data_IF_198642452716
#
_entry.id   IF_198642452716
#
_cell.length_a   1.000
_cell.length_b   1.000
_cell.length_c   1.000
_cell.angle_alpha   90.00
_cell.angle_beta   90.00
_cell.angle_gamma   90.00
#
_symmetry.space_group_name_H-M   'P 1'
#
loop_
_entity.id
_entity.type
_entity.pdbx_description
1 polymer ?
#
# COMPACT_ATOMS: atom_id res chain seq x y z
N UNK A 1 -15.10 11.90 32.87
CA UNK A 1 -16.35 12.20 32.70
C UNK A 1 -16.26 11.93 31.36
N UNK A 2 -17.29 11.15 30.21
CA UNK A 2 -17.24 11.10 28.79
C UNK A 2 -18.18 12.31 28.48
N UNK A 3 -17.58 13.40 27.71
CA UNK A 3 -18.22 14.17 27.23
C UNK A 3 -18.72 14.02 25.31
N UNK A 4 -20.67 13.69 25.93
CA UNK A 4 -21.61 12.84 25.20
C UNK A 4 -21.32 13.44 24.30
N UNK A 5 -21.55 14.70 23.51
CA UNK A 5 -21.32 15.27 22.05
C UNK A 5 -20.02 14.53 21.31
N UNK A 6 -18.95 14.79 22.11
CA UNK A 6 -17.38 14.00 21.36
C UNK A 6 -18.02 12.32 21.31
N UNK A 7 -18.37 12.04 21.95
CA UNK A 7 -18.96 10.21 22.03
C UNK A 7 -19.70 10.48 20.49
N UNK A 8 -20.91 10.80 20.95
CA UNK A 8 -21.89 11.08 19.49
C UNK A 8 -20.84 11.51 18.34
N UNK A 9 -19.98 12.43 18.12
CA UNK A 9 -19.33 12.63 16.91
C UNK A 9 -18.61 11.04 16.49
N UNK A 10 -17.87 10.71 17.47
CA UNK A 10 -17.31 9.02 17.02
C UNK A 10 -17.94 8.15 16.58
N UNK A 11 -19.03 7.87 17.26
CA UNK A 11 -19.70 6.81 16.48
C UNK A 11 -20.31 7.25 15.36
N UNK A 12 -20.74 8.70 14.87
CA UNK A 12 -21.03 9.18 13.36
C UNK A 12 -19.94 8.84 13.12
N UNK A 13 -18.47 8.93 12.53
CA UNK A 13 -17.40 9.30 12.35
C UNK A 13 -17.20 7.44 11.59
N UNK A 14 -17.48 6.52 12.67
CA UNK A 14 -17.38 5.05 12.86
C UNK A 14 -18.26 4.77 11.75
N UNK A 15 -19.96 4.92 11.81
CA UNK A 15 -20.20 4.34 11.03
C UNK A 15 -20.52 4.87 9.49
N UNK A 16 -20.42 5.87 9.44
CA UNK A 16 -20.06 6.60 8.01
C UNK A 16 -18.94 6.05 7.50
N UNK A 17 -17.86 5.39 8.02
CA UNK A 17 -16.67 5.33 7.49
C UNK A 17 -16.83 3.99 7.20
N UNK A 18 -17.87 2.91 8.32
CA UNK A 18 -18.57 1.79 7.93
C UNK A 18 -19.29 0.97 6.55
N UNK A 19 -20.17 2.57 6.74
CA UNK A 19 -21.02 2.46 5.64
C UNK A 19 -20.02 2.90 4.32
N UNK A 20 -19.17 3.79 3.81
CA UNK A 20 -18.55 3.88 2.86
C UNK A 20 -17.72 2.61 2.56
N UNK A 21 -17.24 1.79 3.47
CA UNK A 21 -16.59 0.70 2.97
C UNK A 21 -17.49 -0.11 2.33
N UNK A 22 -18.37 -0.56 2.99
CA UNK A 22 -19.66 -1.62 2.57
C UNK A 22 -20.23 -0.98 1.13
N UNK A 23 -20.42 0.15 1.09
CA UNK A 23 -20.60 0.90 0.08
C UNK A 23 -20.24 0.42 -1.01
N UNK A 24 -18.54 0.75 -0.55
CA UNK A 24 -17.40 0.46 -1.79
C UNK A 24 -17.37 -1.04 -2.44
N UNK A 25 -17.57 -2.03 -1.54
CA UNK A 25 -17.34 -3.42 -1.51
C UNK A 25 -18.68 -3.75 -2.60
N UNK A 26 -20.20 -3.60 -2.03
CA UNK A 26 -21.40 -3.64 -3.07
C UNK A 26 -20.62 -3.49 -4.09
N UNK A 27 -20.47 -2.00 -5.03
CA UNK A 27 -20.11 -1.39 -6.05
C UNK A 27 -18.97 -2.38 -6.91
N UNK A 28 -18.00 -2.64 -6.25
CA UNK A 28 -16.97 -3.90 -6.97
C UNK A 28 -17.59 -5.05 -6.87
N UNK A 29 -18.89 -5.57 -5.73
CA UNK A 29 -19.42 -7.28 -6.11
C UNK A 29 -20.42 -6.70 -7.28
N UNK A 30 -21.02 -5.80 -7.38
CA UNK A 30 -22.35 -5.84 -8.33
C UNK A 30 -21.54 -5.47 -10.18
N UNK A 31 -20.26 -4.95 -10.23
CA UNK A 31 -19.50 -4.56 -11.58
C UNK A 31 -18.17 -5.18 -11.26
N UNK A 32 -17.98 -6.68 -12.20
CA UNK A 32 -17.10 -7.95 -12.38
C UNK A 32 -16.62 -7.19 -13.67
N UNK A 33 -15.46 -6.85 -13.92
CA UNK A 33 -14.43 -6.66 -15.11
C UNK A 33 -13.46 -6.63 -15.03
N UNK A 34 -12.91 -6.56 -13.67
CA UNK A 34 -11.06 -6.94 -13.52
C UNK A 34 -11.22 -7.72 -12.02
N UNK A 35 -11.02 -9.02 -12.25
CA UNK A 35 -11.37 -9.46 -10.60
C UNK A 35 -9.74 -9.53 -9.80
N UNK A 36 -8.52 -9.65 -10.16
CA UNK A 36 -7.89 -9.26 -9.45
C UNK A 36 -7.76 -7.95 -8.85
N UNK A 37 -7.70 -6.51 -9.47
CA UNK A 37 -7.92 -5.50 -9.06
C UNK A 37 -8.74 -5.16 -8.13
N UNK A 38 -10.16 -5.97 -8.13
CA UNK A 38 -11.34 -5.73 -7.47
C UNK A 38 -10.81 -6.71 -5.98
N UNK A 39 -10.46 -7.82 -6.13
CA UNK A 39 -9.96 -8.06 -5.31
C UNK A 39 -9.39 -7.22 -4.09
N UNK A 40 -8.21 -6.48 -4.52
CA UNK A 40 -7.51 -6.02 -4.00
C UNK A 40 -8.26 -5.00 -3.23
N UNK A 41 -8.85 -4.37 -4.16
CA UNK A 41 -9.96 -3.16 -3.86
C UNK A 41 -10.95 -3.82 -2.60
N UNK A 42 -11.70 -4.98 -2.81
CA UNK A 42 -12.42 -5.57 -1.67
C UNK A 42 -11.33 -5.40 -0.07
N UNK A 43 -10.37 -5.96 -0.80
CA UNK A 43 -9.68 -6.12 0.74
C UNK A 43 -9.12 -5.06 1.12
N UNK A 44 -8.98 -3.75 0.51
CA UNK A 44 -9.09 -2.15 1.12
C UNK A 44 -10.35 -1.85 1.53
N UNK A 45 -11.57 -1.98 1.12
CA UNK A 45 -12.82 -1.74 1.87
C UNK A 45 -12.39 -2.47 2.78
N UNK A 46 -12.19 -3.88 3.18
CA UNK A 46 -12.36 -4.52 4.72
C UNK A 46 -11.33 -3.37 5.70
N UNK A 47 -9.69 -3.41 5.10
CA UNK A 47 -9.09 -2.55 5.91
C UNK A 47 -9.29 -1.38 6.71
N UNK A 48 -10.24 -0.73 5.38
CA UNK A 48 -10.98 0.58 6.41
C UNK A 48 -11.89 0.44 7.49
N UNK A 49 -12.65 -0.50 6.98
CA UNK A 49 -13.14 -0.90 8.03
C UNK A 49 -13.12 -1.34 9.54
N UNK A 50 -12.10 -2.09 9.10
CA UNK A 50 -11.10 -2.57 10.19
C UNK A 50 -10.91 -1.43 11.19
N UNK A 51 -9.89 -0.93 9.81
CA UNK A 51 -9.22 0.54 10.70
C UNK A 51 -9.74 1.42 11.37
N UNK A 52 -11.29 1.84 10.95
CA UNK A 52 -12.38 2.61 11.85
C UNK A 52 -12.90 1.69 12.90
N UNK A 53 -13.25 0.56 12.98
CA UNK A 53 -13.53 -0.54 14.17
C UNK A 53 -11.94 0.05 15.43
N UNK A 54 -10.88 -0.14 14.60
CA UNK A 54 -9.60 -0.44 15.94
C UNK A 54 -9.89 1.35 16.19
N UNK A 55 -9.83 2.24 15.58
CA UNK A 55 -9.50 4.15 16.03
C UNK A 55 -10.72 4.06 17.47
N UNK A 56 -11.65 3.24 16.71
CA UNK A 56 -13.51 3.37 17.84
C UNK A 56 -13.79 2.91 18.98
N UNK A 57 -12.52 1.49 18.79
CA UNK A 57 -12.20 0.59 20.24
C UNK A 57 -10.90 1.30 20.89
N UNK A 58 -9.88 2.02 20.69
CA UNK A 58 -8.87 2.78 21.04
C UNK A 58 -9.83 3.88 21.92
N UNK A 59 -10.49 4.60 21.45
CA UNK A 59 -11.23 6.14 21.56
C UNK A 59 -12.21 5.38 23.00
N UNK A 60 -12.54 4.43 23.00
CA UNK A 60 -13.54 4.15 23.54
C UNK A 60 -13.16 3.51 24.98
N UNK A 61 -11.72 2.54 24.90
CA UNK A 61 -10.69 1.73 25.71
C UNK A 61 -10.60 3.59 26.70
N UNK A 62 -9.96 4.68 25.49
CA UNK A 62 -9.70 5.43 26.68
C UNK A 62 -10.57 6.09 27.28
N UNK A 63 -11.77 5.92 26.86
CA UNK A 63 -13.41 6.86 28.06
C UNK A 63 -13.18 5.80 28.58
N UNK A 64 -13.02 4.29 28.61
CA UNK A 64 -13.44 3.11 29.63
C UNK A 64 -12.20 2.64 31.03
N UNK A 65 -11.31 3.05 30.24
CA UNK A 65 -9.84 2.75 31.28
C UNK A 65 -8.97 3.75 31.37
N UNK A 66 -8.29 3.42 32.48
CA UNK A 66 -6.99 4.42 32.54
C UNK A 66 -5.82 3.47 31.33
N UNK A 67 -5.12 5.04 30.64
CA UNK A 67 -3.76 4.70 30.05
C UNK A 67 -3.14 3.90 30.21
N UNK A 68 -3.00 3.86 31.22
CA UNK A 68 -1.64 3.34 32.22
C UNK A 68 -2.22 1.43 32.81
N UNK A 69 -3.48 0.99 32.62
CA UNK A 69 -4.06 -0.20 33.18
C UNK A 69 -3.32 -1.26 32.24
N UNK A 70 -3.44 -2.29 32.71
CA UNK A 70 -2.81 -3.43 32.20
C UNK A 70 -4.03 -4.09 30.81
N UNK A 71 -5.27 -3.40 31.64
CA UNK A 71 -6.14 -4.12 30.10
C UNK A 71 -6.17 -3.00 29.24
N UNK A 72 -5.55 -2.02 28.66
CA UNK A 72 -6.02 -0.46 28.22
C UNK A 72 -4.36 -1.21 27.38
N UNK A 73 -3.09 -1.11 27.74
CA UNK A 73 -1.88 -2.06 27.57
C UNK A 73 -2.29 -3.08 26.54
N UNK A 74 -2.54 -4.20 26.92
CA UNK A 74 -3.19 -5.47 26.24
C UNK A 74 -3.60 -4.97 25.30
N UNK A 75 -5.27 -4.45 24.87
CA UNK A 75 -5.98 -3.66 23.96
C UNK A 75 -5.13 -3.58 22.85
N UNK A 76 -3.89 -2.24 23.37
CA UNK A 76 -3.38 -1.56 22.17
C UNK A 76 -2.15 -2.39 21.83
N UNK A 77 -2.03 -3.48 22.46
CA UNK A 77 -0.84 -4.25 22.14
C UNK A 77 -1.46 -5.14 21.03
N UNK A 78 -2.67 -5.17 21.03
CA UNK A 78 -3.44 -6.69 20.44
C UNK A 78 -3.90 -5.51 18.76
N UNK A 79 -4.10 -4.23 19.39
CA UNK A 79 -4.58 -3.71 18.25
C UNK A 79 -3.68 -3.20 17.16
N UNK A 80 -2.52 -2.63 17.99
CA UNK A 80 -1.11 -2.76 17.27
C UNK A 80 -0.34 -3.67 16.56
N UNK A 81 -0.88 -5.14 16.72
CA UNK A 81 -0.97 -6.31 16.00
C UNK A 81 -1.40 -6.39 14.94
N UNK A 82 -2.91 -6.04 14.93
CA UNK A 82 -3.74 -5.96 13.92
C UNK A 82 -3.46 -4.95 12.74
N UNK A 83 -3.23 -3.64 13.44
CA UNK A 83 -2.98 -2.67 12.77
C UNK A 83 -1.45 -2.39 11.53
N UNK A 84 -0.63 -3.46 12.01
CA UNK A 84 0.68 -3.59 11.34
C UNK A 84 0.44 -4.93 10.35
N UNK A 85 -0.73 -5.72 10.97
CA UNK A 85 -0.95 -7.06 9.60
C UNK A 85 -1.56 -5.76 8.80
N UNK A 86 -2.30 -5.19 9.02
CA UNK A 86 -3.67 -5.03 8.12
C UNK A 86 -2.66 -3.59 6.73
N UNK A 87 -1.92 -2.76 7.74
CA UNK A 87 -0.71 -2.18 6.93
C UNK A 87 -0.07 -2.42 5.89
N UNK A 88 0.76 -3.94 6.44
CA UNK A 88 1.37 -4.59 5.42
C UNK A 88 0.60 -4.87 4.07
N UNK A 89 -0.62 -6.07 4.84
CA UNK A 89 -1.58 -6.36 3.62
C UNK A 89 -1.44 -5.17 2.93
N UNK A 90 -2.07 -4.25 3.20
CA UNK A 90 -2.56 -2.70 1.99
C UNK A 90 -1.04 -2.29 1.43
N UNK A 91 -0.21 -2.36 2.18
CA UNK A 91 1.36 -2.21 0.98
C UNK A 91 1.64 -3.00 0.26
N UNK A 92 1.39 -4.46 0.38
CA UNK A 92 1.77 -5.32 -0.37
C UNK A 92 0.81 -5.68 -1.61
N UNK A 93 -0.50 -5.31 -1.11
CA UNK A 93 -1.68 -5.37 -1.90
C UNK A 93 -1.57 -4.14 -2.42
N UNK A 94 -1.28 -3.40 -2.59
CA UNK A 94 -0.88 -1.60 -3.31
C UNK A 94 0.09 -2.45 -4.60
N UNK A 95 1.24 -2.49 -3.79
CA UNK A 95 2.26 -2.85 -4.60
C UNK A 95 2.02 -4.20 -6.13
N UNK A 96 1.11 -4.97 -5.44
CA UNK A 96 0.44 -6.27 -6.70
C UNK A 96 -0.44 -5.46 -7.52
N UNK A 97 -1.20 -4.71 -6.79
CA UNK A 97 -1.91 -4.13 -7.99
C UNK A 97 -1.21 -3.23 -9.43
N UNK A 98 0.00 -2.61 -8.64
CA UNK A 98 0.74 -1.62 -10.02
C UNK A 98 1.28 -2.15 -10.67
N UNK A 99 1.91 -3.77 -10.29
CA UNK A 99 2.64 -4.87 -11.17
C UNK A 99 1.94 -5.16 -11.92
N UNK A 100 0.68 -6.29 -11.07
CA UNK A 100 -0.77 -6.41 -12.62
C UNK A 100 -1.17 -5.44 -13.60
N UNK A 101 -1.60 -4.00 -13.13
CA UNK A 101 -2.28 -3.34 -13.82
C UNK A 101 -0.67 -3.13 -15.10
N UNK A 102 0.03 -3.25 -15.41
CA UNK A 102 1.37 -3.04 -16.12
C UNK A 102 1.33 -4.30 -16.89
N UNK A 103 0.94 -5.31 -16.19
CA UNK A 103 1.11 -6.71 -17.25
C UNK A 103 2.50 -7.39 -16.29
N UNK A 104 2.28 -7.78 -14.75
CA UNK A 104 3.00 -8.67 -14.34
C UNK A 104 4.18 -8.32 -14.31
N UNK A 105 5.14 -9.20 -13.41
CA UNK A 105 6.74 -8.91 -12.91
C UNK A 105 7.73 -8.43 -14.15
N UNK A 106 7.28 -9.30 -14.94
CA UNK A 106 8.86 -9.49 -16.37
C UNK A 106 8.45 -8.16 -16.99
N UNK A 107 7.02 -7.43 -17.49
CA UNK A 107 6.68 -6.28 -18.02
C UNK A 107 7.05 -4.84 -16.91
N UNK A 108 6.85 -4.99 -15.66
CA UNK A 108 7.84 -4.02 -14.84
C UNK A 108 9.07 -4.03 -14.48
N UNK A 109 9.73 -5.45 -14.57
CA UNK A 109 11.17 -4.69 -14.61
C UNK A 109 11.66 -4.70 -15.94
N UNK A 110 10.95 -5.21 -16.94
CA UNK A 110 11.29 -4.13 -18.33
C UNK A 110 11.36 -2.49 -18.24
N UNK A 111 10.37 -2.11 -17.17
CA UNK A 111 10.45 -0.79 -17.53
C UNK A 111 10.84 0.04 -16.41
N UNK A 112 11.39 -0.38 -15.42
CA UNK A 112 12.65 -0.62 -14.38
C UNK A 112 13.54 -0.61 -14.77
N UNK A 113 13.98 -0.95 -16.16
CA UNK A 113 15.21 -1.11 -17.24
C UNK A 113 15.10 0.04 -18.20
N UNK A 114 14.18 0.56 -18.67
CA UNK A 114 13.91 1.51 -19.75
C UNK A 114 14.41 2.65 -19.01
N UNK A 115 13.22 2.69 -17.50
CA UNK A 115 13.50 4.11 -17.15
C UNK A 115 15.13 4.16 -16.62
N UNK A 116 15.81 3.37 -16.44
CA UNK A 116 17.26 3.68 -15.99
C UNK A 116 18.45 3.96 -17.10
N UNK A 117 18.43 3.28 -18.31
CA UNK A 117 18.90 3.67 -19.46
C UNK A 117 18.62 4.82 -20.28
N UNK A 118 17.53 5.55 -20.04
CA UNK A 118 16.81 7.26 -20.46
C UNK A 118 17.69 7.98 -19.44
N UNK A 119 17.64 7.71 -17.86
CA UNK A 119 18.38 8.20 -16.83
C UNK A 119 20.00 8.05 -17.35
N UNK A 120 20.80 7.53 -17.64
CA UNK A 120 22.07 7.10 -18.27
C UNK A 120 22.09 7.86 -19.39
N UNK A 121 21.49 7.99 -20.39
CA UNK A 121 21.53 8.72 -21.36
C UNK A 121 21.64 9.92 -21.49
N UNK A 122 20.52 10.89 -20.79
CA UNK A 122 20.36 12.21 -20.31
C UNK A 122 21.79 12.49 -20.11
N UNK A 123 22.04 11.76 -18.49
CA UNK A 123 23.40 12.56 -17.54
C UNK A 123 24.53 12.44 -19.25
N UNK A 124 24.78 11.55 -20.26
CA UNK A 124 25.46 11.48 -21.18
C UNK A 124 25.70 12.46 -22.02
N UNK A 125 24.31 12.85 -22.28
CA UNK A 125 24.06 13.91 -23.47
C UNK A 125 25.08 15.28 -23.15
N UNK A 126 24.99 15.61 -22.02
CA UNK A 126 26.10 16.83 -21.13
C UNK A 126 27.51 16.61 -21.98
N UNK A 127 28.16 15.59 -22.24
CA UNK A 127 29.75 15.13 -22.87
C UNK A 127 29.49 15.42 -24.24
N UNK A 128 29.67 16.32 -24.80
CA UNK A 128 30.27 16.69 -26.12
C UNK A 128 31.19 15.16 -26.46
N UNK A 129 30.66 14.80 -27.20
CA UNK A 129 30.81 13.25 -28.49
C UNK A 129 31.22 13.76 -30.06
N UNK A 130 32.44 13.86 -30.64
CA UNK A 130 32.29 14.17 -32.43
C UNK A 130 32.04 13.04 -32.89
N UNK A 131 31.35 12.98 -34.12
CA UNK A 131 31.15 11.50 -34.94
C UNK A 131 31.92 10.94 -35.29
N UNK A 132 32.01 9.57 -34.71
CA UNK A 132 32.74 8.52 -35.38
C UNK A 132 31.72 7.20 -35.62
N UNK A 133 32.22 6.81 -37.20
CA UNK A 133 31.50 6.12 -37.99
C UNK A 133 30.98 4.77 -36.90
N UNK A 134 29.67 4.53 -38.11
CA UNK A 134 29.77 2.66 -38.77
C UNK A 134 28.78 1.92 -37.46
N UNK A 135 27.90 1.26 -38.00
CA UNK A 135 27.00 0.66 -37.13
C UNK A 135 27.09 -0.61 -37.28
N UNK A 136 27.98 -0.82 -35.82
CA UNK A 136 28.71 -2.36 -35.27
C UNK A 136 26.74 -3.13 -35.47
N UNK A 137 26.18 -4.10 -36.14
CA UNK A 137 24.81 -4.80 -35.51
C UNK A 137 25.31 -5.17 -34.29
N UNK A 138 25.28 -4.75 -33.03
CA UNK A 138 24.95 -5.29 -31.50
C UNK A 138 23.82 -6.33 -31.43
N UNK A 139 23.95 -7.84 -31.41
CA UNK A 139 23.54 -8.34 -30.41
C UNK A 139 22.20 -8.06 -29.75
N UNK A 140 21.58 -8.03 -30.10
CA UNK A 140 20.07 -7.23 -29.11
C UNK A 140 19.62 -8.38 -28.02
N UNK A 141 20.06 -9.61 -28.54
CA UNK A 141 19.77 -10.38 -27.02
C UNK A 141 20.79 -10.33 -26.15
N UNK A 142 22.17 -9.80 -25.99
CA UNK A 142 23.23 -9.85 -25.15
C UNK A 142 23.14 -8.10 -24.76
N UNK A 143 22.65 -7.47 -25.25
CA UNK A 143 22.62 -6.26 -24.81
C UNK A 143 20.91 -6.15 -24.26
N UNK A 144 19.58 -6.58 -24.30
CA UNK A 144 18.73 -7.00 -23.31
C UNK A 144 19.05 -7.29 -21.53
N UNK A 145 20.09 -8.52 -21.97
CA UNK A 145 20.35 -9.51 -20.82
C UNK A 145 21.26 -8.67 -20.18
N UNK A 146 22.17 -7.69 -20.18
CA UNK A 146 22.71 -6.73 -19.66
C UNK A 146 21.47 -5.62 -19.35
N UNK A 147 21.12 -4.90 -19.62
CA UNK A 147 19.88 -4.21 -19.41
C UNK A 147 18.73 -4.89 -18.54
N UNK A 148 18.66 -6.04 -18.35
CA UNK A 148 17.87 -6.35 -17.50
C UNK A 148 17.66 -6.71 -15.73
N UNK A 149 19.38 -7.18 -15.48
CA UNK A 149 19.60 -7.10 -14.64
C UNK A 149 19.74 -5.70 -14.17
N UNK A 150 20.24 -4.46 -14.29
CA UNK A 150 19.78 -3.37 -13.21
C UNK A 150 18.58 -3.31 -12.60
N UNK A 151 17.57 -3.19 -13.73
CA UNK A 151 15.79 -3.22 -13.57
C UNK A 151 14.88 -4.52 -12.58
N UNK A 152 16.04 -5.38 -12.76
CA UNK A 152 15.36 -6.69 -12.12
C UNK A 152 15.83 -6.14 -10.41
N UNK A 153 17.11 -5.69 -10.32
CA UNK A 153 17.86 -5.26 -8.96
C UNK A 153 16.96 -4.28 -8.46
N UNK A 154 16.45 -3.06 -9.37
CA UNK A 154 15.69 -1.78 -8.32
C UNK A 154 14.64 -2.08 -7.90
N UNK A 155 13.86 -3.15 -9.12
CA UNK A 155 12.56 -4.00 -8.91
C UNK A 155 12.59 -4.30 -7.35
N UNK A 156 13.45 -5.58 -7.32
CA UNK A 156 13.50 -6.29 -5.71
C UNK A 156 13.64 -5.32 -5.16
N UNK A 157 15.07 -4.28 -4.93
CA UNK A 157 15.10 -3.78 -3.94
C UNK A 157 13.61 -2.20 -3.14
N UNK A 158 13.08 -2.67 -4.30
CA UNK A 158 11.60 -2.01 -4.00
C UNK A 158 10.57 -2.78 -3.05
N UNK A 159 10.59 -4.03 -3.77
CA UNK A 159 9.53 -4.65 -3.31
C UNK A 159 10.21 -5.48 -1.53
N UNK A 160 11.68 -5.59 -1.52
CA UNK A 160 12.34 -6.06 -0.38
C UNK A 160 12.10 -4.81 0.85
N UNK A 161 11.79 -3.63 0.48
CA UNK A 161 11.95 -2.43 1.49
C UNK A 161 10.62 -2.35 1.87
N UNK A 162 9.42 -2.85 0.90
CA UNK A 162 8.07 -3.21 1.57
C UNK A 162 7.99 -4.45 2.37
N UNK A 163 9.29 -5.22 2.13
CA UNK A 163 8.48 -6.79 3.21
C UNK A 163 9.47 -7.00 4.54
N UNK A 164 10.31 -5.44 4.30
CA UNK A 164 11.33 -5.00 5.48
C UNK A 164 9.96 -4.01 6.62
N UNK A 165 9.34 -3.18 5.78
CA UNK A 165 8.16 -2.64 6.64
C UNK A 165 7.48 -3.73 7.33
N UNK A 166 6.95 -4.91 6.59
CA UNK A 166 5.99 -5.65 7.23
C UNK A 166 6.55 -6.01 8.74
N UNK A 167 7.77 -6.68 8.69
CA UNK A 167 8.18 -7.29 9.60
C UNK A 167 8.96 -6.41 10.92
N UNK A 168 9.61 -5.14 10.58
CA UNK A 168 9.34 -4.55 11.53
C UNK A 168 8.73 -3.33 11.91
N UNK A 169 7.78 -2.93 11.18
CA UNK A 169 6.40 -2.26 11.90
C UNK A 169 5.98 -3.00 13.20
N UNK A 170 5.29 -4.15 13.21
CA UNK A 170 4.34 -4.36 14.34
C UNK A 170 5.40 -4.52 15.82
N UNK A 171 6.90 -5.32 14.95
CA UNK A 171 7.94 -5.54 16.51
C UNK A 171 8.27 -4.28 17.05
N UNK A 172 8.19 -2.45 16.53
CA UNK A 172 8.59 -1.16 16.58
C UNK A 172 7.47 -0.69 17.48
N UNK A 173 5.77 -1.11 16.54
CA UNK A 173 4.60 -0.88 17.58
C UNK A 173 4.37 -1.75 18.81
N UNK A 174 4.88 -3.17 19.14
CA UNK A 174 4.70 -4.01 20.57
C UNK A 174 5.71 -3.26 21.24
N UNK A 175 6.98 -2.76 21.11
CA UNK A 175 8.18 -2.17 21.91
C UNK A 175 7.79 -1.20 22.46
N UNK A 176 7.05 0.01 21.34
CA UNK A 176 6.72 1.08 21.61
C UNK A 176 5.14 1.09 23.17
N UNK A 177 4.34 0.21 22.84
CA UNK A 177 3.44 -0.10 23.92
C UNK A 177 3.73 -0.65 25.06
N UNK A 178 4.54 -1.52 25.16
CA UNK A 178 5.46 -1.61 26.04
C UNK A 178 6.06 -0.79 26.94
N UNK A 179 6.93 -0.31 26.22
CA UNK A 179 7.60 1.01 26.57
C UNK A 179 6.79 2.20 27.35
N UNK A 180 5.19 2.32 26.99
CA UNK A 180 4.83 2.93 28.27
C UNK A 180 4.66 2.47 29.66
N UNK A 181 4.83 1.19 29.67
CA UNK A 181 4.81 0.80 31.23
C UNK A 181 6.19 0.98 31.96
N UNK A 182 7.48 0.75 31.18
CA UNK A 182 8.99 1.11 31.48
C UNK A 182 9.60 2.81 31.33
N UNK A 183 8.56 3.45 31.01
CA UNK A 183 8.55 4.50 30.84
C UNK A 183 9.89 5.17 30.57
N UNK A 184 10.51 4.82 29.35
CA UNK A 184 12.26 4.81 28.86
C UNK A 184 12.22 5.40 27.43
N UNK A 185 12.82 7.03 28.17
CA UNK A 185 12.57 8.26 26.93
C UNK A 185 13.25 7.88 25.75
N UNK A 186 14.52 7.36 25.98
CA UNK A 186 15.11 6.85 24.93
C UNK A 186 14.67 6.10 24.09
N UNK A 187 14.36 4.56 24.51
CA UNK A 187 13.92 4.07 23.86
C UNK A 187 12.41 4.33 22.55
N UNK A 188 11.48 5.65 23.85
CA UNK A 188 10.89 5.37 23.04
C UNK A 188 11.01 6.60 21.76
N UNK A 189 11.91 7.53 21.86
CA UNK A 189 12.51 8.05 20.85
C UNK A 189 13.16 7.50 19.97
N UNK A 190 13.97 6.19 20.31
CA UNK A 190 14.39 5.73 19.48
C UNK A 190 13.72 4.85 18.24
N UNK A 191 12.38 4.30 19.08
CA UNK A 191 11.27 3.24 18.20
C UNK A 191 10.47 4.16 17.33
N UNK A 192 9.99 5.49 17.94
CA UNK A 192 9.42 6.41 16.98
C UNK A 192 10.08 6.61 15.59
N UNK A 193 11.47 6.98 15.75
CA UNK A 193 12.27 7.25 14.95
C UNK A 193 12.45 6.31 13.92
N UNK A 194 12.44 4.87 14.43
CA UNK A 194 12.44 4.38 13.62
C UNK A 194 11.55 3.73 12.98
N UNK A 195 10.41 4.16 13.20
CA UNK A 195 9.16 3.60 12.69
C UNK A 195 8.67 4.81 11.73
N UNK A 196 8.73 6.26 11.75
CA UNK A 196 8.96 7.02 10.76
C UNK A 196 10.29 6.56 9.69
N UNK A 197 11.00 6.26 9.94
CA UNK A 197 12.18 5.96 8.92
C UNK A 197 11.93 4.65 8.14
N UNK A 198 10.74 3.72 8.74
CA UNK A 198 10.51 2.73 7.56
C UNK A 198 9.72 2.97 6.79
N UNK A 199 8.18 3.73 7.80
CA UNK A 199 6.97 4.14 7.24
C UNK A 199 7.67 4.78 5.43
N UNK A 200 8.01 6.27 6.04
CA UNK A 200 8.92 6.77 4.76
C UNK A 200 9.59 5.78 3.71
N UNK A 201 10.62 5.25 4.26
CA UNK A 201 11.33 4.17 3.05
C UNK A 201 10.45 3.55 2.36
N UNK A 202 8.99 2.48 3.10
CA UNK A 202 8.21 2.30 2.53
C UNK A 202 7.12 3.06 1.10
N UNK A 203 6.71 4.14 1.83
CA UNK A 203 6.44 5.10 1.07
C UNK A 203 7.13 5.49 -0.69
N UNK A 204 8.51 6.45 -0.03
CA UNK A 204 9.12 6.24 -0.86
C UNK A 204 9.48 5.25 -2.23
N UNK A 205 9.63 3.84 -1.49
CA UNK A 205 9.64 2.98 -2.40
C UNK A 205 8.62 2.68 -3.58
N UNK A 206 7.17 2.98 -3.26
CA UNK A 206 6.00 2.79 -3.51
C UNK A 206 6.12 4.02 -4.65
N UNK A 207 6.34 5.38 -4.33
CA UNK A 207 6.44 6.31 -5.31
C UNK A 207 7.72 6.04 -6.19
N UNK A 208 8.90 5.37 -5.57
CA UNK A 208 9.59 5.30 -6.88
C UNK A 208 8.74 4.07 -7.75
N UNK A 209 7.95 2.93 -7.41
CA UNK A 209 7.70 1.90 -8.43
C UNK A 209 6.50 2.93 -9.53
N UNK A 210 5.43 3.65 -8.46
CA UNK A 210 4.98 4.35 -9.52
C UNK A 210 5.72 5.52 -10.82
N UNK A 211 6.60 5.98 -9.86
CA UNK A 211 7.14 6.78 -10.95
C UNK A 211 8.20 6.20 -12.24
N UNK A 212 8.19 4.85 -11.88
CA UNK A 212 9.14 3.74 -12.89
C UNK A 212 8.02 3.71 -13.89
N UNK A 213 6.70 3.39 -13.48
CA UNK A 213 6.13 2.32 -14.34
C UNK A 213 4.69 3.55 -14.99
N UNK A 214 4.82 4.66 -14.70
CA UNK A 214 4.08 5.61 -14.82
C UNK A 214 3.76 6.10 -16.20
N UNK A 215 5.13 5.93 -16.94
CA UNK A 215 4.89 5.92 -18.77
C UNK A 215 3.66 4.77 -19.21
N UNK A 216 3.60 3.93 -18.67
CA UNK A 216 3.07 2.50 -19.41
C UNK A 216 1.59 2.50 -18.39
N UNK A 217 1.40 3.03 -17.42
CA UNK A 217 -0.11 3.31 -17.00
C UNK A 217 -0.98 4.09 -17.61
N UNK A 218 -2.61 3.44 -17.95
CA UNK A 218 -3.44 4.60 -18.15
C UNK A 218 -4.11 5.36 -17.18
N UNK A 219 -4.55 6.72 -17.92
CA UNK A 219 -4.78 8.04 -17.10
C UNK A 219 -6.40 7.49 -15.85
N UNK A 220 -6.71 6.66 -16.98
CA UNK A 220 -8.06 5.99 -16.49
C UNK A 220 -8.00 5.51 -14.83
N UNK A 221 -6.41 4.97 -14.36
CA UNK A 221 -6.48 4.47 -13.27
C UNK A 221 -6.11 5.19 -12.38
N UNK A 222 -5.88 6.87 -12.28
CA UNK A 222 -6.02 7.62 -11.38
C UNK A 222 -4.99 7.02 -10.22
N UNK A 223 -3.91 6.72 -10.94
CA UNK A 223 -2.70 6.24 -9.36
C UNK A 223 -2.18 7.03 -8.59
N UNK A 224 -2.44 8.25 -8.57
CA UNK A 224 -2.44 9.16 -7.60
C UNK A 224 -3.01 9.66 -6.55
N UNK A 225 -4.56 9.34 -6.94
CA UNK A 225 -5.54 9.35 -6.02
C UNK A 225 -5.36 8.30 -5.33
N UNK A 226 -5.31 7.06 -5.86
CA UNK A 226 -5.12 5.32 -5.47
C UNK A 226 -4.02 5.40 -4.23
N UNK A 227 -2.55 6.19 -4.72
CA UNK A 227 -1.45 6.49 -3.93
C UNK A 227 -1.63 7.29 -2.70
N UNK A 228 -2.36 8.63 -2.84
CA UNK A 228 -2.64 9.07 -2.00
C UNK A 228 -3.81 8.62 -1.24
N UNK A 229 -4.70 7.77 -1.18
CA UNK A 229 -5.15 6.73 -0.40
C UNK A 229 -4.79 6.25 0.53
N UNK A 230 -3.81 5.08 -0.13
CA UNK A 230 -2.96 4.04 0.69
C UNK A 230 -2.06 4.70 1.82
N UNK A 231 -1.10 5.99 1.29
CA UNK A 231 -0.22 6.79 1.92
C UNK A 231 -1.12 7.35 2.67
N UNK A 232 -2.13 7.89 2.62
CA UNK A 232 -2.92 9.10 3.70
C UNK A 232 -2.87 7.90 5.26
N UNK A 233 -3.33 6.45 5.04
CA UNK A 233 -4.01 5.64 6.06
C UNK A 233 -2.82 4.95 6.51
N UNK A 234 -1.56 5.13 6.18
CA UNK A 234 -0.51 4.76 6.46
C UNK A 234 0.34 5.86 7.64
N UNK A 235 0.22 7.41 6.87
CA UNK A 235 0.36 8.62 7.88
C UNK A 235 -0.70 8.69 8.80
N UNK A 236 -2.19 8.65 8.73
CA UNK A 236 -2.82 8.79 9.65
C UNK A 236 -2.15 7.43 11.11
N UNK A 237 -2.20 6.17 10.65
CA UNK A 237 -2.39 5.39 11.62
C UNK A 237 -0.95 4.90 11.95
N UNK A 238 0.52 5.11 11.11
CA UNK A 238 1.66 4.67 11.82
C UNK A 238 2.46 6.38 12.11
N UNK A 239 2.53 7.23 11.03
CA UNK A 239 3.45 8.23 11.23
C UNK A 239 2.39 9.19 12.47
N UNK A 240 1.66 9.40 12.15
CA UNK A 240 1.11 10.28 13.46
C UNK A 240 1.19 9.58 14.76
N UNK A 241 0.70 8.13 15.16
CA UNK A 241 1.36 7.93 16.27
C UNK A 241 2.76 7.84 16.64
N UNK A 242 3.57 7.43 15.94
CA UNK A 242 4.82 7.86 16.22
C UNK A 242 5.20 9.45 16.53
N UNK A 243 4.89 10.31 15.56
CA UNK A 243 5.29 11.88 16.12
C UNK A 243 4.61 12.19 17.45
N UNK A 244 3.30 11.33 17.76
CA UNK A 244 2.21 11.74 18.89
C UNK A 244 3.27 11.46 20.05
N UNK A 245 4.51 10.10 19.60
CA UNK A 245 4.89 9.54 21.02
C UNK A 245 6.05 10.55 21.17
N UNK A 246 6.72 11.20 19.98
CA UNK A 246 7.54 11.83 19.97
C UNK A 246 7.22 13.42 20.62
N UNK A 247 6.54 13.97 20.46
CA UNK A 247 6.27 15.20 20.88
C UNK A 247 5.61 16.11 22.13
N UNK A 248 4.72 14.20 22.12
CA UNK A 248 3.41 14.50 24.07
C UNK A 248 4.70 13.63 24.35
N UNK A 249 5.13 14.75 25.88
CA UNK A 249 5.38 14.11 27.00
C UNK A 249 4.36 13.48 28.09
N UNK A 250 3.61 13.59 28.15
CA UNK A 250 2.52 13.16 28.94
C UNK A 250 1.25 12.27 28.07
N UNK A 251 1.95 11.25 27.90
CA UNK A 251 0.76 10.29 27.33
C UNK A 251 -0.42 9.78 27.88
N UNK A 252 -0.65 10.34 29.14
CA UNK A 252 -1.43 9.66 30.14
C UNK A 252 -2.71 10.74 30.36
N UNK A 253 -2.36 11.96 29.74
CA UNK A 253 -3.33 13.56 29.41
C UNK A 253 -4.86 12.61 28.89
N UNK A 254 -6.01 12.18 29.30
CA UNK A 254 -6.99 11.31 28.47
C UNK A 254 -7.62 12.67 27.80
N UNK A 255 -7.35 14.20 28.38
CA UNK A 255 -7.69 15.18 27.18
C UNK A 255 -6.92 14.69 25.43
N UNK A 256 -5.97 15.01 25.61
CA UNK A 256 -5.10 14.74 24.45
C UNK A 256 -5.26 13.69 23.51
N UNK A 257 -5.27 12.14 24.32
CA UNK A 257 -5.88 10.96 23.63
C UNK A 257 -6.68 11.20 23.25
N UNK A 258 -7.94 11.83 23.78
CA UNK A 258 -9.20 12.09 23.25
C UNK A 258 -9.65 12.71 21.88
N UNK A 259 -8.50 13.42 21.53
CA UNK A 259 -8.73 14.33 20.85
C UNK A 259 -8.04 13.77 19.28
N UNK A 260 -6.53 12.75 20.21
CA UNK A 260 -6.30 12.72 18.59
C UNK A 260 -6.87 11.56 18.05
N UNK A 261 -7.45 9.87 18.33
CA UNK A 261 -8.26 9.58 18.56
C UNK A 261 -9.79 10.04 17.79
N UNK A 262 -9.77 10.86 18.04
CA UNK A 262 -11.16 11.79 17.44
C UNK A 262 -10.49 12.37 15.96
N UNK A 263 -9.52 12.63 16.39
CA UNK A 263 -8.69 13.31 14.32
C UNK A 263 -8.28 12.22 13.59
N UNK A 264 -8.28 11.28 14.24
CA UNK A 264 -7.65 9.69 13.42
C UNK A 264 -9.06 9.14 12.70
N UNK A 265 -9.92 9.48 13.36
CA UNK A 265 -11.48 8.86 12.84
C UNK A 265 -12.08 9.89 12.24
N UNK A 266 -11.88 11.19 12.16
CA UNK A 266 -12.39 12.14 11.06
C UNK A 266 -11.49 11.87 9.46
N UNK A 267 -9.89 11.69 9.70
CA UNK A 267 -9.33 11.56 8.79
C UNK A 267 -9.43 10.18 8.38
N UNK A 268 -10.14 9.19 8.96
CA UNK A 268 -9.90 8.01 8.53
C UNK A 268 -11.39 8.06 7.90
N UNK A 269 -12.44 8.82 8.05
CA UNK A 269 -13.42 9.24 6.91
C UNK A 269 -13.55 9.78 5.99
N UNK A 270 -12.15 10.70 6.02
CA UNK A 270 -12.33 11.52 5.27
C UNK A 270 -11.33 10.59 3.88
N UNK A 271 -10.29 9.92 4.26
CA UNK A 271 -9.83 8.67 3.30
C UNK A 271 -10.82 7.59 3.03
N UNK A 272 -12.16 7.41 3.47
CA UNK A 272 -12.85 6.18 3.29
C UNK A 272 -13.73 6.89 1.83
N UNK A 273 -14.13 8.37 2.32
CA UNK A 273 -14.41 9.09 1.12
C UNK A 273 -13.68 9.24 0.00
N UNK A 274 -12.75 9.74 -0.40
CA UNK A 274 -11.86 9.35 -1.55
C UNK A 274 -11.70 7.81 -1.83
N UNK A 275 -11.53 7.01 -0.92
CA UNK A 275 -11.54 5.75 -1.48
C UNK A 275 -12.46 5.22 -2.13
N UNK A 276 -13.92 5.87 -1.95
CA UNK A 276 -15.20 5.80 -2.51
C UNK A 276 -15.08 6.16 -4.49
N UNK A 277 -14.32 7.14 -4.30
CA UNK A 277 -13.90 7.39 -5.84
C UNK A 277 -12.91 7.27 -6.63
N UNK A 278 -11.85 7.32 -5.78
CA UNK A 278 -10.37 6.91 -6.66
C UNK A 278 -10.51 5.58 -6.75
N UNK A 279 -10.96 4.70 -6.24
CA UNK A 279 -10.90 3.38 -6.21
C UNK A 279 -12.50 2.80 -7.24
N UNK A 280 -13.27 3.49 -7.76
CA UNK A 280 -14.10 3.21 -8.15
C UNK A 280 -14.07 2.12 -9.52
N UNK A 281 -14.83 1.37 -9.46
CA UNK A 281 -14.57 0.19 -10.93
C UNK A 281 -14.08 1.01 -12.07
N UNK A 282 -15.36 2.16 -12.40
CA UNK A 282 -14.67 2.39 -13.66
C UNK A 282 -13.17 2.69 -14.00
N UNK A 283 -12.40 3.13 -12.85
CA UNK A 283 -11.15 3.38 -13.02
C UNK A 283 -9.52 1.95 -13.23
N UNK A 284 -10.83 1.02 -13.03
CA UNK A 284 -9.51 -0.52 -13.68
C UNK A 284 -9.89 -0.32 -15.22
N UNK A 285 -8.52 -0.78 -15.64
CA UNK A 285 -8.95 -1.61 -16.96
C UNK A 285 -9.76 -2.99 -16.98
N UNK A 286 -10.23 -3.32 -18.24
CA UNK A 286 -11.12 -4.33 -18.19
C UNK A 286 -10.15 -5.77 -18.31
N UNK A 287 -10.17 -6.80 -17.93
CA UNK A 287 -9.26 -7.88 -17.78
C UNK A 287 -9.86 -9.13 -18.02
N UNK A 288 -9.39 -9.51 -18.93
CA UNK A 288 -10.89 -11.07 -19.42
C UNK A 288 -10.64 -12.54 -18.45
N UNK A 289 -9.18 -12.59 -18.44
CA UNK A 289 -8.72 -13.95 -17.58
C UNK A 289 -7.16 -13.69 -17.11
N UNK A 290 -6.54 -14.41 -16.01
CA UNK A 290 -5.80 -14.48 -15.55
C UNK A 290 -4.68 -16.01 -15.97
N UNK A 291 -4.62 -16.62 -17.39
CA UNK A 291 -4.10 -17.74 -17.23
C UNK A 291 -2.74 -17.95 -16.39
N UNK A 292 -3.09 -19.37 -15.00
CA UNK A 292 -1.95 -19.80 -14.62
C UNK A 292 -2.41 -19.42 -12.66
N UNK A 293 -3.45 -17.94 -12.80
CA UNK A 293 -3.53 -17.50 -11.16
C UNK A 293 -4.86 -17.89 -11.00
N UNK A 294 -4.57 -18.65 -9.51
CA UNK A 294 -5.72 -19.31 -9.05
C UNK A 294 -6.34 -18.22 -8.33
N UNK A 295 -7.89 -18.40 -8.06
CA UNK A 295 -8.37 -17.34 -6.80
C UNK A 295 -8.05 -16.38 -5.52
N UNK A 296 -6.80 -18.58 -5.24
CA UNK A 296 -6.17 -18.29 -3.86
C UNK A 296 -4.60 -17.21 -4.54
N UNK A 297 -4.19 -17.34 -5.47
CA UNK A 297 -2.80 -16.69 -5.98
C UNK A 297 -3.02 -15.22 -6.02
N UNK A 298 -4.21 -14.68 -6.10
CA UNK A 298 -4.33 -13.36 -5.92
C UNK A 298 -4.83 -13.12 -4.24
N UNK A 299 -4.95 -13.59 -3.38
CA UNK A 299 -4.64 -13.38 -2.19
C UNK A 299 -3.54 -13.70 -1.41
N UNK A 300 -2.50 -14.19 -1.83
CA UNK A 300 -1.28 -14.77 -1.36
C UNK A 300 -0.68 -12.95 -2.31
N UNK A 301 -0.68 -11.70 -1.24
CA UNK A 301 -0.17 -10.33 -1.43
C UNK A 301 1.12 -10.39 -1.52
N UNK A 302 1.87 -11.71 -0.62
CA UNK A 302 3.32 -11.85 -1.75
C UNK A 302 3.95 -12.52 -2.52
N UNK A 303 3.28 -12.88 -3.29
CA UNK A 303 3.29 -13.76 -4.31
C UNK A 303 4.30 -13.09 -5.97
N UNK A 304 5.35 -13.81 -5.70
CA UNK A 304 6.25 -13.36 -7.25
C UNK A 304 6.98 -14.52 -7.92
N UNK A 305 6.90 -14.87 -8.93
CA UNK A 305 6.52 -13.65 -9.75
C UNK A 305 5.54 -13.19 -9.85
N UNK A 306 4.78 -12.13 -9.99
CA UNK A 306 2.87 -11.62 -10.34
C UNK A 306 3.36 -12.27 -12.08
N UNK A 307 2.20 -13.03 -12.59
CA UNK A 307 2.30 -13.65 -13.55
C UNK A 307 1.26 -12.40 -14.57
N UNK A 308 1.80 -12.37 -15.98
CA UNK A 308 1.18 -11.65 -16.84
C UNK A 308 -0.49 -11.67 -17.43
N UNK A 309 -1.41 -10.23 -17.34
CA UNK A 309 -2.61 -9.96 -17.58
C UNK A 309 -2.87 -10.76 -19.31
N UNK A 310 -3.88 -11.40 -19.53
CA UNK A 310 -4.21 -11.81 -20.76
C UNK A 310 -5.29 -9.86 -21.48
N UNK A 311 -4.85 -9.83 -22.38
CA UNK A 311 -6.09 -8.92 -22.78
C UNK A 311 -6.28 -9.15 -23.78
N UNK A 312 -7.93 -9.10 -24.08
CA UNK A 312 -8.90 -9.58 -25.52
C UNK A 312 -8.01 -8.93 -26.22
N UNK A 313 -7.59 -8.16 -26.51
CA UNK A 313 -7.44 -7.13 -28.02
C UNK A 313 -6.26 -7.72 -28.22
N UNK A 314 -5.46 -8.45 -28.01
CA UNK A 314 -4.12 -9.14 -28.78
C UNK A 314 -3.68 -10.57 -28.27
N UNK A 315 -5.37 -11.04 -28.78
CA UNK A 315 -5.12 -12.76 -29.03
C UNK A 315 -4.93 -12.33 -30.10
N UNK A 316 -3.46 -13.17 -30.24
CA UNK A 316 -3.32 -13.61 -31.71
C UNK A 316 -4.07 -14.56 -32.48
N UNK A 317 -4.90 -14.63 -33.72
CA UNK A 317 -5.58 -15.54 -33.48
C UNK A 317 -4.64 -17.10 -34.17
N UNK A 318 -3.37 -17.26 -34.11
CA UNK A 318 -2.70 -18.31 -33.76
C UNK A 318 -3.37 -19.28 -32.67
N UNK A 319 -3.53 -18.44 -31.45
CA UNK A 319 -3.53 -19.20 -29.70
C UNK A 319 -5.53 -19.80 -30.54
N UNK A 320 -6.02 -19.78 -31.28
CA UNK A 320 -6.89 -20.27 -31.14
C UNK A 320 -7.20 -21.76 -32.08
N UNK A 321 -5.59 -21.72 -32.80
CA UNK A 321 -5.51 -23.07 -33.46
C UNK A 321 -5.39 -24.36 -32.82
N UNK A 322 -4.38 -24.37 -31.63
CA UNK A 322 -4.11 -24.76 -30.70
C UNK A 322 -5.52 -25.70 -29.93
N UNK A 323 -6.27 -25.18 -29.47
CA UNK A 323 -6.94 -25.55 -28.58
C UNK A 323 -7.91 -26.91 -29.36
N UNK A 324 -7.77 -26.68 -30.84
CA UNK A 324 -8.75 -27.65 -31.10
C UNK A 324 -8.36 -28.57 -32.09
N UNK A 325 -7.02 -29.08 -31.74
CA UNK A 325 -7.06 -30.15 -32.64
C UNK A 325 -6.79 -31.20 -31.25
N UNK A 326 -7.38 -31.36 -29.81
CA UNK A 326 -7.48 -32.98 -29.37
C UNK A 326 -8.65 -32.83 -28.92
N UNK A 327 -9.73 -33.07 -29.82
CA UNK A 327 -11.22 -33.49 -29.34
C UNK A 327 -10.93 -35.13 -30.16
#
# INVERSE_FOLDING_TARGET
MMVPWIFALNCVMFLASVFAGCYSFTSHADNVFNSPAQIVTIRFAFIFILTAVSFFFQFLSTELTLPSSPQAIVHDMVEEVITGVVEAVMLLSFFFMLVVHVGGTDRAVHLFAESHETRGRASTMTMFTPPSSSPVMKDKAVDEDIAAKPGLHEYMRCRNVILAFVYIRPVVSIVMVVNRWLDNWELRMAMASVNILITLAAVAAILVTIRRILPAMQPQFQVLGKFFVVKGLLLVRSFQWAVYCLLVTDHNGLPALRKYFTMCSIECLFFCLIFTVAFRPATFRRVDGFPGMSFMGVWDVAMHPIPPCHDSKYASPADNKVHRMHV
#
